data_IF_414591623391
#
_entry.id   IF_414591623391
#
_cell.length_a   1.000
_cell.length_b   1.000
_cell.length_c   1.000
_cell.angle_alpha   90.00
_cell.angle_beta   90.00
_cell.angle_gamma   90.00
#
_symmetry.space_group_name_H-M   'P 1'
#
loop_
_entity.id
_entity.type
_entity.pdbx_description
1 polymer ?
#
# COMPACT_ATOMS: atom_id res chain seq x y z
N UNK A 1 -14.05 47.49 -25.87
CA UNK A 1 -13.52 47.26 -24.53
C UNK A 1 -14.77 45.86 -23.63
N UNK A 2 -15.57 45.44 -24.42
CA UNK A 2 -16.41 44.30 -23.85
C UNK A 2 -15.83 43.15 -24.39
N UNK A 3 -14.95 43.04 -25.79
CA UNK A 3 -14.35 42.18 -25.97
C UNK A 3 -13.34 41.25 -24.88
N UNK A 4 -12.47 42.36 -24.35
CA UNK A 4 -11.42 42.03 -23.36
C UNK A 4 -12.07 41.06 -22.19
N UNK A 5 -12.93 41.27 -21.55
CA UNK A 5 -13.69 41.27 -20.33
C UNK A 5 -14.13 39.81 -20.90
N UNK A 6 -14.67 39.54 -21.87
CA UNK A 6 -14.60 37.75 -22.01
C UNK A 6 -13.75 37.15 -22.38
N UNK A 7 -12.75 37.27 -22.85
CA UNK A 7 -11.00 36.93 -23.01
C UNK A 7 -10.94 36.45 -21.66
N UNK A 8 -10.77 37.51 -20.33
CA UNK A 8 -10.23 37.41 -19.27
C UNK A 8 -11.21 36.27 -18.41
N UNK A 9 -12.26 36.37 -18.11
CA UNK A 9 -13.26 35.13 -18.22
C UNK A 9 -12.88 34.13 -18.51
N UNK A 10 -12.24 33.71 -19.61
CA UNK A 10 -12.42 32.15 -20.30
C UNK A 10 -11.11 31.69 -19.58
N UNK A 11 -9.47 32.32 -19.36
CA UNK A 11 -8.57 31.94 -18.77
C UNK A 11 -8.51 31.58 -17.57
N UNK A 12 -9.77 31.99 -16.92
CA UNK A 12 -10.03 31.64 -15.35
C UNK A 12 -10.61 30.77 -14.97
N UNK A 13 -11.13 30.25 -16.17
CA UNK A 13 -11.99 28.71 -16.07
C UNK A 13 -10.91 27.63 -16.55
N UNK A 14 -10.12 27.98 -17.27
CA UNK A 14 -8.93 26.82 -17.23
C UNK A 14 -8.31 26.82 -16.36
N UNK A 15 -7.93 27.34 -15.44
CA UNK A 15 -7.24 27.08 -13.92
C UNK A 15 -7.74 26.09 -12.73
N UNK A 16 -9.26 25.97 -13.38
CA UNK A 16 -9.73 24.91 -12.21
C UNK A 16 -10.03 23.77 -12.39
N UNK A 17 -9.52 22.93 -12.89
CA UNK A 17 -9.78 21.84 -13.54
C UNK A 17 -8.08 20.91 -12.98
N UNK A 18 -6.86 21.55 -12.71
CA UNK A 18 -6.07 21.07 -11.02
C UNK A 18 -7.56 19.78 -10.54
N UNK A 19 -8.58 19.36 -10.97
CA UNK A 19 -9.04 18.12 -10.20
C UNK A 19 -7.99 17.43 -9.62
N UNK A 20 -8.48 17.97 -7.63
CA UNK A 20 -7.67 17.11 -7.26
C UNK A 20 -7.82 15.59 -7.35
N UNK A 21 -7.72 14.65 -8.30
CA UNK A 21 -7.39 13.26 -8.31
C UNK A 21 -6.41 13.15 -7.01
N UNK A 22 -7.39 12.87 -5.64
CA UNK A 22 -7.02 12.55 -4.58
C UNK A 22 -5.87 11.37 -4.77
N UNK A 23 -5.22 11.20 -4.69
CA UNK A 23 -3.95 10.23 -5.37
C UNK A 23 -4.22 9.08 -4.25
N UNK A 24 -4.62 7.94 -4.42
CA UNK A 24 -4.74 7.33 -4.09
C UNK A 24 -3.57 6.66 -3.61
N UNK A 25 -3.89 6.76 -1.89
CA UNK A 25 -2.46 6.16 -1.01
C UNK A 25 -1.62 5.10 -1.28
N UNK A 26 -0.76 5.16 -1.34
CA UNK A 26 -0.14 3.48 -1.93
C UNK A 26 -0.40 2.62 -0.66
N UNK A 27 -0.90 1.34 -1.29
CA UNK A 27 -1.06 0.16 0.04
C UNK A 27 -0.38 -0.58 0.29
N UNK A 28 -0.02 -0.67 1.82
CA UNK A 28 0.97 -1.83 2.73
C UNK A 28 0.29 -2.77 3.33
N UNK A 29 1.07 -3.71 3.09
CA UNK A 29 0.13 -5.38 3.63
C UNK A 29 1.22 -5.71 4.55
N UNK A 30 1.36 -5.62 6.03
CA UNK A 30 1.64 -6.71 7.08
C UNK A 30 1.11 -8.03 7.01
N UNK A 31 1.88 -8.96 7.16
CA UNK A 31 1.29 -10.22 7.15
C UNK A 31 2.76 -10.39 8.63
N UNK A 32 1.94 -11.02 9.39
CA UNK A 32 2.26 -12.00 10.45
C UNK A 32 1.95 -12.96 10.37
N UNK A 33 3.54 -13.47 10.41
CA UNK A 33 3.40 -15.59 10.51
C UNK A 33 3.33 -15.79 12.20
N UNK A 34 4.08 -15.15 13.16
CA UNK A 34 3.71 -15.17 14.66
C UNK A 34 2.06 -15.23 15.03
N UNK A 35 1.07 -14.63 14.07
CA UNK A 35 -0.14 -14.30 14.24
C UNK A 35 -0.82 -13.93 15.79
N UNK A 36 0.31 -12.68 16.11
CA UNK A 36 0.21 -11.59 17.13
C UNK A 36 -0.98 -11.05 17.38
N UNK A 37 -1.17 -10.58 18.03
CA UNK A 37 -2.72 -9.69 18.35
C UNK A 37 -2.42 -8.07 17.73
N UNK A 38 -3.27 -7.64 17.55
CA UNK A 38 -3.14 -6.46 16.60
C UNK A 38 -2.44 -5.17 17.12
N UNK A 39 -2.99 -5.34 18.44
CA UNK A 39 -2.16 -4.18 19.82
C UNK A 39 -0.92 -4.21 20.05
N UNK A 40 0.23 -5.66 19.87
CA UNK A 40 1.52 -6.23 19.49
C UNK A 40 2.81 -5.52 18.62
N UNK A 41 1.84 -5.15 17.45
CA UNK A 41 2.12 -5.02 16.10
C UNK A 41 1.64 -3.34 15.98
N UNK A 42 1.00 -2.96 16.65
CA UNK A 42 0.23 -1.53 16.35
C UNK A 42 1.34 -0.07 16.57
N UNK A 43 2.68 -0.33 16.68
CA UNK A 43 3.77 0.66 15.91
C UNK A 43 4.94 0.54 14.65
N UNK A 44 4.44 -0.56 14.40
CA UNK A 44 4.44 -0.71 12.98
C UNK A 44 3.50 -0.05 12.30
N UNK A 45 2.44 -0.50 12.67
CA UNK A 45 1.36 0.03 12.01
C UNK A 45 0.72 1.58 11.71
N UNK A 46 1.58 2.16 12.67
CA UNK A 46 1.52 3.67 13.18
C UNK A 46 2.37 4.34 12.01
N UNK A 47 3.96 3.84 11.83
CA UNK A 47 4.81 4.41 11.43
C UNK A 47 4.52 4.56 9.57
N UNK A 48 4.02 3.60 9.48
CA UNK A 48 3.61 3.38 7.83
C UNK A 48 1.98 4.15 7.34
N UNK A 49 1.04 4.27 8.55
CA UNK A 49 0.06 4.91 8.56
C UNK A 49 0.82 6.58 8.45
N UNK A 50 1.07 7.11 9.46
CA UNK A 50 2.52 8.13 9.47
C UNK A 50 2.97 8.54 8.21
N UNK A 51 3.66 8.00 7.47
CA UNK A 51 3.81 7.93 6.59
C UNK A 51 3.38 8.20 5.14
N UNK A 52 1.77 7.87 5.36
CA UNK A 52 0.87 8.31 4.54
C UNK A 52 0.41 6.93 3.61
N UNK A 53 0.94 5.68 4.21
CA UNK A 53 0.33 4.38 3.28
C UNK A 53 -1.31 4.03 3.70
N UNK A 54 -2.07 3.31 2.99
CA UNK A 54 -2.89 2.70 3.54
C UNK A 54 -2.74 1.04 3.69
N UNK A 55 -2.73 0.87 5.02
CA UNK A 55 -2.50 -0.07 5.94
C UNK A 55 -2.99 -0.93 5.93
N UNK A 56 -2.97 -2.53 5.31
CA UNK A 56 -3.14 -3.59 6.10
C UNK A 56 -2.75 -4.06 6.49
N UNK A 57 -3.43 -5.36 7.89
CA UNK A 57 -2.93 -6.49 8.50
C UNK A 57 -3.08 -7.79 8.49
N UNK A 58 -2.86 -8.85 8.81
CA UNK A 58 -2.86 -9.94 8.54
C UNK A 58 -2.14 -10.77 9.15
N UNK A 59 -2.78 -10.98 10.58
CA UNK A 59 -2.49 -12.00 11.50
C UNK A 59 -3.46 -13.84 11.64
N UNK A 60 -3.16 -14.06 9.93
CA UNK A 60 -4.15 -15.30 9.75
C UNK A 60 -3.70 -15.77 8.29
N UNK A 61 -4.02 -17.42 8.50
CA UNK A 61 -3.48 -17.94 7.27
C UNK A 61 -5.10 -17.70 5.79
N UNK A 62 -4.57 -17.83 5.13
CA UNK A 62 -3.30 -18.04 4.09
C UNK A 62 -2.72 -17.02 4.51
N UNK A 63 -1.25 -16.80 4.26
CA UNK A 63 -0.70 -15.64 4.99
C UNK A 63 -0.22 -14.69 3.68
N UNK A 64 0.46 -14.97 2.54
CA UNK A 64 0.02 -14.69 1.20
C UNK A 64 -0.92 -15.06 0.09
N UNK A 65 -1.37 -14.33 -0.76
CA UNK A 65 -2.12 -14.94 -1.96
C UNK A 65 -1.51 -14.00 -2.76
N UNK A 66 -2.04 -14.67 -4.58
CA UNK A 66 -2.28 -13.99 -5.46
C UNK A 66 -2.07 -12.83 -5.30
N UNK A 67 -3.84 -12.57 -4.94
CA UNK A 67 -4.46 -11.17 -4.43
C UNK A 67 -3.12 -10.09 -4.25
N UNK A 68 -2.98 -10.26 -3.16
CA UNK A 68 -1.67 -9.65 -2.39
C UNK A 68 -0.62 -8.76 -3.28
N UNK A 69 -0.13 -9.82 -4.64
CA UNK A 69 0.88 -9.21 -5.65
C UNK A 69 0.39 -8.59 -6.37
N UNK A 70 -0.88 -8.32 -6.40
CA UNK A 70 -1.24 -7.18 -7.39
C UNK A 70 -2.12 -6.25 -7.10
N UNK A 71 -2.61 -6.54 -5.79
CA UNK A 71 -3.28 -4.66 -5.45
C UNK A 71 -2.12 -4.36 -4.39
N UNK A 72 -0.66 -4.89 -3.32
CA UNK A 72 0.00 -3.93 -2.83
C UNK A 72 1.02 -3.37 -3.52
N UNK A 73 1.50 -2.32 -2.91
CA UNK A 73 2.59 -1.61 -3.36
C UNK A 73 3.95 -1.86 -2.55
N UNK A 74 3.98 -2.55 -1.44
CA UNK A 74 4.50 -2.97 0.10
C UNK A 74 4.42 -3.96 0.85
N UNK A 75 4.95 -5.10 0.49
CA UNK A 75 4.56 -5.91 1.65
C UNK A 75 6.03 -5.97 2.94
N UNK A 76 4.80 -6.33 3.96
CA UNK A 76 5.97 -6.52 5.21
C UNK A 76 5.37 -7.81 5.85
N UNK A 77 6.39 -8.96 5.96
CA UNK A 77 6.54 -9.90 6.49
C UNK A 77 7.31 -9.61 7.60
N UNK A 78 6.47 -10.24 8.68
CA UNK A 78 6.90 -10.29 9.56
C UNK A 78 6.88 -11.93 10.44
N UNK A 79 7.77 -12.42 10.88
CA UNK A 79 8.44 -13.64 11.30
C UNK A 79 8.21 -14.11 12.59
N UNK A 80 8.12 -15.33 13.04
CA UNK A 80 8.05 -15.60 14.80
C UNK A 80 7.01 -16.66 14.58
N UNK A 81 6.26 -17.47 13.31
CA UNK A 81 5.40 -18.64 13.50
C UNK A 81 6.08 -19.94 12.91
N UNK A 82 5.71 -20.94 13.67
CA UNK A 82 5.52 -22.52 12.48
C UNK A 82 4.00 -22.18 11.78
N UNK A 83 3.70 -23.19 10.51
CA UNK A 83 4.50 -23.26 9.71
C UNK A 83 5.54 -22.68 8.55
N UNK A 84 5.43 -21.34 9.25
CA UNK A 84 6.27 -20.19 8.48
C UNK A 84 5.42 -20.12 7.34
N UNK A 85 6.62 -19.84 6.29
CA UNK A 85 6.08 -19.33 4.66
C UNK A 85 6.38 -21.00 4.07
N UNK A 86 5.38 -21.21 3.09
CA UNK A 86 5.20 -22.10 2.50
C UNK A 86 6.03 -21.78 0.91
N UNK A 87 6.07 -23.00 0.65
CA UNK A 87 6.84 -22.61 -1.02
C UNK A 87 5.89 -21.97 -1.86
N UNK A 88 4.73 -22.20 -2.14
CA UNK A 88 3.82 -21.26 -2.77
C UNK A 88 4.20 -19.88 -2.35
N UNK A 89 3.67 -19.47 -1.48
CA UNK A 89 3.92 -18.06 -0.85
C UNK A 89 5.48 -17.66 -0.86
N UNK A 90 6.44 -18.45 -1.08
CA UNK A 90 7.93 -18.25 -1.61
C UNK A 90 7.19 -17.79 -2.72
N UNK A 91 7.50 -18.27 -3.85
CA UNK A 91 6.97 -18.00 -5.11
C UNK A 91 5.99 -16.69 -5.52
N UNK A 92 5.05 -16.27 -4.64
CA UNK A 92 4.22 -15.13 -4.37
C UNK A 92 5.27 -14.10 -4.63
N UNK A 93 6.13 -14.04 -3.14
CA UNK A 93 7.30 -12.92 -2.69
C UNK A 93 8.54 -12.86 -3.93
N UNK A 94 9.11 -13.73 -4.27
CA UNK A 94 9.79 -13.69 -5.53
C UNK A 94 9.13 -13.15 -6.35
N UNK A 95 7.61 -13.79 -7.18
CA UNK A 95 6.98 -12.83 -8.17
C UNK A 95 6.62 -11.34 -7.99
N UNK A 96 6.12 -10.96 -6.50
CA UNK A 96 6.34 -9.63 -6.26
C UNK A 96 7.34 -8.80 -6.59
N UNK A 97 8.65 -9.10 -5.91
CA UNK A 97 9.88 -8.44 -6.02
C UNK A 97 10.46 -8.18 -7.61
N UNK A 98 10.06 -9.26 -8.40
CA UNK A 98 10.10 -9.31 -9.78
C UNK A 98 9.47 -8.11 -10.43
N UNK A 99 8.44 -7.95 -9.91
CA UNK A 99 7.12 -6.88 -10.44
C UNK A 99 7.93 -4.89 -9.99
N UNK A 100 8.94 -4.84 -9.61
CA UNK A 100 9.75 -4.05 -9.15
C UNK A 100 8.83 -3.39 -7.73
N UNK A 101 8.03 -3.97 -7.13
CA UNK A 101 7.25 -4.16 -5.66
C UNK A 101 8.88 -4.27 -4.25
N UNK A 102 8.23 -3.53 -3.10
CA UNK A 102 9.03 -3.35 -1.96
C UNK A 102 8.47 -4.83 -0.92
N UNK A 103 9.42 -5.56 -1.01
CA UNK A 103 8.99 -6.29 -0.02
C UNK A 103 9.99 -6.35 1.27
N UNK A 104 9.50 -6.08 2.18
CA UNK A 104 10.38 -5.70 3.81
C UNK A 104 10.14 -7.38 4.22
N UNK A 105 11.63 -7.77 5.12
CA UNK A 105 11.42 -9.14 5.88
C UNK A 105 11.51 -8.74 7.37
N UNK A 106 11.15 -8.64 8.05
CA UNK A 106 11.34 -8.61 9.89
C UNK A 106 11.02 -9.59 10.53
N UNK A 107 11.85 -9.39 11.49
CA UNK A 107 12.73 -10.80 12.12
C UNK A 107 12.11 -10.19 13.60
#
# INVERSE_FOLDING_TARGET
>A
MRLIIHLFLLTLSVVGTVSAQQAELPKLLVIDYAMGYPEQNAGVMSVFTEAGFEVHYRPYYPAMTGWDVLTYDVIVLMGGGDPGMSLFETELAISFVARGKVLILAT
#
